data_IF_926370293301
#
_entry.id   IF_926370293301
#
_cell.length_a   1.000
_cell.length_b   1.000
_cell.length_c   1.000
_cell.angle_alpha   90.00
_cell.angle_beta   90.00
_cell.angle_gamma   90.00
#
_symmetry.space_group_name_H-M   'P 1'
#
loop_
_entity.id
_entity.type
_entity.pdbx_description
1 polymer ?
#
# COMPACT_ATOMS: atom_id res chain seq x y z
N UNK A 1 16.96 -14.43 -13.06
CA UNK A 1 15.39 -13.70 -12.86
C UNK A 1 15.21 -14.33 -14.96
N UNK A 2 14.15 -14.95 -15.17
CA UNK A 2 13.31 -14.46 -16.59
C UNK A 2 12.29 -13.78 -16.38
N UNK A 3 12.31 -12.79 -17.49
CA UNK A 3 11.23 -11.81 -17.86
C UNK A 3 10.28 -12.74 -18.55
N UNK A 4 8.96 -12.73 -18.31
CA UNK A 4 8.30 -13.69 -18.58
C UNK A 4 6.96 -12.46 -19.67
N UNK A 5 7.65 -12.07 -21.36
CA UNK A 5 6.59 -11.28 -21.42
C UNK A 5 5.54 -12.64 -22.76
N UNK A 6 5.58 -13.75 -23.20
CA UNK A 6 4.13 -14.35 -23.26
C UNK A 6 4.25 -15.29 -21.63
N UNK A 7 2.27 -14.83 -21.95
CA UNK A 7 1.64 -15.53 -21.27
C UNK A 7 1.07 -14.81 -20.23
N UNK A 8 0.41 -15.55 -18.92
CA UNK A 8 -0.05 -14.60 -17.90
C UNK A 8 0.19 -15.50 -16.25
N UNK A 9 0.36 -14.82 -15.36
CA UNK A 9 0.50 -15.97 -14.31
C UNK A 9 -0.49 -16.94 -14.16
N UNK A 10 -1.88 -16.49 -14.14
CA UNK A 10 -3.00 -17.60 -14.34
C UNK A 10 -3.06 -18.36 -15.05
N UNK A 11 -2.59 -18.25 -16.49
CA UNK A 11 -2.41 -19.72 -17.62
C UNK A 11 -1.48 -20.66 -16.99
N UNK A 12 -0.37 -19.62 -15.96
CA UNK A 12 0.67 -20.72 -15.48
C UNK A 12 0.94 -20.90 -14.24
N UNK A 13 -1.10 -21.06 -14.02
CA UNK A 13 -1.36 -21.58 -12.14
C UNK A 13 -0.88 -20.70 -11.44
N UNK A 14 -0.69 -19.34 -11.58
CA UNK A 14 -0.29 -18.29 -10.59
C UNK A 14 -1.27 -17.74 -9.70
N UNK A 15 -1.64 -16.84 -8.64
CA UNK A 15 -2.33 -16.55 -7.85
C UNK A 15 -1.86 -15.50 -7.20
N UNK A 16 -2.10 -14.32 -6.67
CA UNK A 16 -2.05 -13.37 -5.93
C UNK A 16 -2.60 -13.95 -4.33
N UNK A 17 -1.52 -14.15 -3.78
CA UNK A 17 -1.60 -15.13 -2.15
C UNK A 17 -2.64 -13.25 -1.27
N UNK A 18 -3.21 -13.88 -0.12
CA UNK A 18 -3.70 -12.84 0.55
C UNK A 18 -2.67 -12.22 1.50
N UNK A 19 -2.64 -10.82 2.19
CA UNK A 19 -1.46 -10.22 2.89
C UNK A 19 -1.15 -11.16 4.12
N UNK A 20 -2.51 -10.94 4.42
CA UNK A 20 -2.58 -12.19 5.78
C UNK A 20 -1.55 -13.85 5.86
N UNK A 21 -1.48 -14.21 4.66
CA UNK A 21 -1.04 -15.23 4.50
C UNK A 21 0.77 -15.22 4.50
N UNK A 22 1.43 -16.09 5.06
CA UNK A 22 2.92 -16.29 5.67
C UNK A 22 3.69 -15.43 4.22
N UNK A 23 4.69 -14.66 4.86
CA UNK A 23 5.70 -14.11 4.11
C UNK A 23 6.92 -14.24 4.18
N UNK A 24 8.10 -14.24 3.01
CA UNK A 24 9.04 -14.25 3.19
C UNK A 24 9.86 -12.93 3.86
N UNK A 25 9.06 -12.33 3.55
CA UNK A 25 9.53 -10.43 3.98
C UNK A 25 8.78 -9.69 3.72
N UNK A 26 9.65 -8.14 3.61
CA UNK A 26 8.69 -6.96 3.47
C UNK A 26 9.56 -6.32 2.59
N UNK A 27 9.17 -5.56 1.53
CA UNK A 27 9.97 -4.57 0.53
C UNK A 27 10.05 -2.97 1.38
N UNK A 28 10.56 -2.03 1.78
CA UNK A 28 10.27 -0.87 2.20
C UNK A 28 11.76 0.24 0.90
N UNK A 29 11.11 1.09 0.88
CA UNK A 29 11.95 2.04 -0.17
C UNK A 29 12.45 3.10 1.23
N UNK A 30 13.47 3.71 1.29
CA UNK A 30 14.03 4.79 2.53
C UNK A 30 13.73 6.39 1.62
N UNK A 31 12.92 6.91 2.96
CA UNK A 31 12.56 7.94 1.73
C UNK A 31 13.53 9.41 1.79
N UNK A 32 13.57 9.89 0.87
CA UNK A 32 14.68 10.90 0.71
C UNK A 32 13.50 12.04 -0.47
N UNK A 33 12.37 12.34 -1.26
CA UNK A 33 11.72 13.23 -1.87
C UNK A 33 11.86 14.43 -1.04
N UNK A 34 12.08 15.46 -1.14
CA UNK A 34 11.87 16.67 -0.79
C UNK A 34 10.09 17.37 -0.95
N UNK A 35 9.69 16.77 -1.98
CA UNK A 35 8.21 17.17 -2.37
C UNK A 35 7.50 16.29 -1.47
N UNK A 36 8.28 15.14 -1.45
CA UNK A 36 7.47 13.87 -0.08
C UNK A 36 7.54 14.47 1.02
N UNK A 37 8.51 14.25 1.17
CA UNK A 37 9.51 14.04 2.50
C UNK A 37 10.01 15.38 3.29
N UNK A 38 9.17 16.00 4.01
CA UNK A 38 9.39 17.66 4.34
C UNK A 38 10.94 17.30 5.55
N UNK A 39 11.31 18.58 5.19
CA UNK A 39 12.67 18.92 6.27
C UNK A 39 13.94 17.71 6.51
N UNK A 40 13.81 18.08 5.09
CA UNK A 40 15.10 16.38 4.23
C UNK A 40 14.69 15.15 4.93
N UNK A 41 13.89 14.67 5.33
CA UNK A 41 12.65 13.28 5.50
C UNK A 41 13.48 13.54 6.83
N UNK A 42 13.51 13.27 8.03
CA UNK A 42 14.00 13.26 9.47
C UNK A 42 12.84 12.52 9.98
N UNK A 43 11.79 13.13 10.20
CA UNK A 43 10.92 12.54 10.92
C UNK A 43 10.14 11.66 10.06
N UNK A 44 10.14 11.39 9.11
CA UNK A 44 9.72 10.60 8.08
C UNK A 44 10.68 8.76 8.22
N UNK A 45 11.68 9.30 8.14
CA UNK A 45 12.79 8.32 8.53
C UNK A 45 12.68 7.59 9.58
N UNK A 46 12.51 8.09 11.06
CA UNK A 46 12.24 7.84 12.26
C UNK A 46 11.09 6.94 12.36
N UNK A 47 10.01 7.55 11.63
CA UNK A 47 8.39 6.84 11.71
C UNK A 47 8.72 5.25 10.92
N UNK A 48 9.51 5.64 9.25
CA UNK A 48 9.71 4.02 8.24
C UNK A 48 10.87 2.85 9.35
N UNK A 49 11.61 3.66 10.22
CA UNK A 49 12.49 3.12 10.47
C UNK A 49 11.86 2.15 11.72
N UNK A 50 10.51 2.49 12.79
CA UNK A 50 9.74 2.33 13.14
C UNK A 50 8.94 1.03 12.49
N UNK A 51 8.29 1.21 11.57
CA UNK A 51 7.71 0.14 10.72
C UNK A 51 8.69 -0.87 10.61
N UNK A 52 10.42 -0.44 9.95
CA UNK A 52 10.89 -1.61 9.88
C UNK A 52 11.50 -2.28 10.80
N UNK A 53 11.81 -1.76 11.91
CA UNK A 53 11.75 -3.19 13.54
C UNK A 53 10.69 -3.55 13.92
N UNK A 54 9.21 -3.01 13.63
CA UNK A 54 8.19 -3.88 13.84
C UNK A 54 7.89 -4.88 13.24
N UNK A 55 8.26 -4.91 11.74
CA UNK A 55 8.63 -6.15 10.50
C UNK A 55 9.45 -6.59 10.92
N UNK A 56 10.83 -6.45 11.49
CA UNK A 56 11.73 -7.39 11.54
C UNK A 56 11.90 -7.93 12.90
N UNK A 57 10.75 -8.02 13.96
CA UNK A 57 10.29 -9.01 14.63
C UNK A 57 10.00 -10.36 14.66
N UNK A 58 9.26 -10.22 12.88
CA UNK A 58 8.75 -11.25 12.71
C UNK A 58 8.92 -12.16 11.30
N UNK A 59 9.43 -11.01 10.75
CA UNK A 59 9.95 -11.34 9.36
C UNK A 59 10.72 -10.54 8.43
N UNK A 60 11.85 -11.04 7.16
CA UNK A 60 12.67 -10.70 6.67
C UNK A 60 12.21 -8.52 6.11
N UNK A 61 13.34 -7.52 6.77
CA UNK A 61 12.88 -6.35 6.12
C UNK A 61 13.91 -6.29 4.91
N UNK A 62 13.46 -6.10 4.03
CA UNK A 62 14.08 -5.62 2.42
C UNK A 62 14.19 -4.06 2.44
N UNK A 63 15.21 -3.22 2.73
CA UNK A 63 15.23 -1.50 2.41
C UNK A 63 15.76 -1.21 1.10
N UNK A 64 15.20 -0.64 0.76
CA UNK A 64 16.04 -0.37 -0.62
C UNK A 64 16.50 0.95 -0.01
N UNK A 65 17.36 1.47 -0.99
CA UNK A 65 17.83 3.25 -0.24
C UNK A 65 18.99 3.47 -1.60
N UNK A 66 18.87 4.52 -2.00
CA UNK A 66 20.34 5.23 -2.99
C UNK A 66 21.70 5.26 -1.84
N UNK A 67 22.67 5.06 -2.97
CA UNK A 67 24.16 4.97 -2.20
C UNK A 67 24.36 6.00 -1.23
N UNK A 68 24.15 7.42 -1.32
CA UNK A 68 23.78 8.47 -0.62
C UNK A 68 23.17 8.43 0.82
N UNK A 69 21.97 7.83 0.74
CA UNK A 69 21.19 7.53 2.32
C UNK A 69 21.46 6.23 2.82
N UNK A 70 22.02 5.23 2.28
CA UNK A 70 21.93 3.95 3.08
C UNK A 70 22.74 3.53 4.26
N UNK A 71 24.04 4.13 4.47
CA UNK A 71 24.30 4.50 5.72
C UNK A 71 23.31 5.11 6.65
N UNK A 72 22.60 6.19 6.07
CA UNK A 72 21.77 7.02 7.09
C UNK A 72 20.41 6.07 7.71
N UNK A 73 19.81 4.96 6.86
CA UNK A 73 19.03 4.07 6.53
C UNK A 73 19.68 3.26 7.93
N UNK A 74 20.89 2.36 7.95
CA UNK A 74 21.10 1.96 9.32
C UNK A 74 21.24 2.63 9.93
N UNK A 75 21.98 3.37 10.67
CA UNK A 75 22.10 4.29 11.58
C UNK A 75 21.05 4.64 12.44
N UNK A 76 19.59 5.44 11.67
CA UNK A 76 18.41 5.86 12.29
C UNK A 76 17.66 4.22 12.62
N UNK A 77 17.49 3.09 11.22
CA UNK A 77 16.96 1.60 12.04
C UNK A 77 17.33 1.51 13.45
N UNK A 78 18.88 1.23 13.82
CA UNK A 78 19.78 0.70 14.65
C UNK A 78 19.05 1.68 16.03
N UNK A 79 19.24 2.99 15.51
CA UNK A 79 18.62 4.16 16.52
C UNK A 79 17.26 3.76 17.29
N UNK A 80 16.22 3.76 16.32
CA UNK A 80 15.14 3.31 16.83
C UNK A 80 14.89 2.08 17.35
N UNK A 81 15.62 1.17 16.71
CA UNK A 81 16.06 -0.09 17.17
C UNK A 81 15.64 0.06 19.27
N UNK A 82 16.52 0.52 19.41
CA UNK A 82 17.48 0.71 20.49
C UNK A 82 16.81 1.47 21.26
N UNK A 83 15.87 2.64 20.48
CA UNK A 83 15.27 3.40 21.52
C UNK A 83 13.84 2.64 21.93
N UNK A 84 13.09 2.24 21.03
CA UNK A 84 11.81 1.51 21.21
C UNK A 84 12.27 -0.06 21.89
N UNK A 85 13.24 -0.31 22.08
CA UNK A 85 13.27 -1.37 22.34
C UNK A 85 12.76 -2.94 21.45
N UNK A 86 12.37 -2.74 20.58
CA UNK A 86 12.30 -3.70 19.66
C UNK A 86 13.26 -4.94 19.57
N UNK A 87 12.92 -6.17 19.02
CA UNK A 87 13.80 -7.46 19.14
C UNK A 87 14.27 -7.33 17.46
N UNK A 88 15.47 -7.75 17.06
CA UNK A 88 15.49 -8.08 15.38
C UNK A 88 15.61 -9.46 15.41
N UNK A 89 14.81 -10.34 15.41
CA UNK A 89 14.86 -11.56 15.43
C UNK A 89 15.07 -11.97 13.71
N UNK A 90 14.68 -10.72 12.67
CA UNK A 90 15.02 -11.02 11.46
C UNK A 90 15.76 -10.10 11.22
N UNK A 91 17.41 -10.39 10.35
CA UNK A 91 18.22 -9.26 10.28
C UNK A 91 17.50 -8.24 9.18
N UNK A 92 17.55 -7.19 9.30
CA UNK A 92 17.37 -5.85 8.16
C UNK A 92 18.53 -6.15 7.28
N UNK A 93 17.75 -6.55 5.28
CA UNK A 93 18.78 -6.13 4.52
C UNK A 93 18.96 -5.02 3.86
N UNK A 94 19.69 -4.29 3.53
CA UNK A 94 19.95 -2.67 2.85
C UNK A 94 20.39 -3.39 1.36
N UNK A 95 19.46 -3.04 0.31
CA UNK A 95 20.24 -3.13 -1.13
C UNK A 95 19.91 -1.99 -1.64
N UNK A 96 21.28 -1.14 -1.85
CA UNK A 96 21.37 -0.02 -3.08
C UNK A 96 20.55 -0.02 -4.35
N UNK A 97 19.70 0.54 -4.36
CA UNK A 97 18.64 0.69 -5.48
C UNK A 97 18.06 2.44 -5.71
N UNK A 98 18.14 2.82 -6.74
CA UNK A 98 17.62 4.61 -7.34
C UNK A 98 16.50 3.95 -7.29
N UNK A 99 15.36 5.19 -6.62
CA UNK A 99 14.36 5.36 -6.88
C UNK A 99 13.71 7.00 -6.98
N UNK A 100 12.46 7.19 -7.51
CA UNK A 100 12.13 8.60 -7.55
C UNK A 100 11.52 9.22 -5.78
N UNK A 101 10.55 8.14 -5.56
CA UNK A 101 9.56 8.24 -4.11
C UNK A 101 9.65 7.06 -3.31
N UNK A 102 9.15 6.38 -2.07
CA UNK A 102 9.31 5.81 -1.26
C UNK A 102 8.25 4.65 -0.78
N UNK A 103 6.71 4.62 -1.93
CA UNK A 103 6.05 4.43 -2.35
C UNK A 103 6.05 2.68 -2.59
N UNK A 104 6.90 1.83 -2.01
CA UNK A 104 7.16 0.66 -2.23
C UNK A 104 6.06 -0.18 -2.41
N UNK A 105 4.57 -0.13 -1.83
CA UNK A 105 3.08 -0.88 -2.28
C UNK A 105 3.11 -0.43 -3.95
N UNK A 106 3.61 1.02 -4.60
CA UNK A 106 2.89 0.81 -6.01
C UNK A 106 4.31 0.73 -6.90
N UNK A 107 4.78 1.06 -6.72
CA UNK A 107 6.33 0.79 -7.34
C UNK A 107 7.25 -0.58 -7.22
N UNK A 108 6.49 -1.02 -6.43
CA UNK A 108 7.46 -2.50 -5.98
C UNK A 108 6.54 -3.83 -6.66
N UNK A 109 6.89 -4.74 -6.90
CA UNK A 109 6.52 -6.03 -7.41
C UNK A 109 5.36 -6.57 -6.57
N UNK A 110 4.08 -6.34 -7.60
CA UNK A 110 3.17 -7.26 -6.99
C UNK A 110 3.52 -8.90 -7.16
N UNK A 111 3.57 -9.63 -6.25
CA UNK A 111 3.93 -10.83 -6.03
C UNK A 111 2.92 -12.20 -6.36
N UNK A 112 2.71 -13.01 -6.91
CA UNK A 112 2.11 -14.42 -7.07
C UNK A 112 3.17 -15.47 -6.88
N UNK A 113 2.19 -16.92 -6.39
CA UNK A 113 2.83 -17.68 -6.42
C UNK A 113 1.55 -18.72 -7.17
N UNK A 114 2.15 -19.91 -7.17
CA UNK A 114 1.45 -21.32 -7.32
C UNK A 114 1.09 -22.35 -6.13
N UNK A 115 0.72 -23.69 -6.57
CA UNK A 115 0.74 -24.60 -5.41
C UNK A 115 1.83 -25.22 -5.11
N UNK A 116 2.95 -25.14 -6.15
CA UNK A 116 4.39 -26.19 -5.57
C UNK A 116 5.37 -24.69 -4.87
N UNK A 117 4.83 -23.62 -4.51
CA UNK A 117 5.45 -22.87 -3.55
C UNK A 117 6.44 -22.11 -4.65
N UNK A 118 6.20 -22.05 -5.97
CA UNK A 118 7.24 -20.56 -7.13
C UNK A 118 6.74 -19.29 -6.64
N UNK A 119 7.50 -18.41 -6.77
CA UNK A 119 7.08 -17.03 -6.44
C UNK A 119 7.28 -16.29 -7.40
N UNK A 120 6.69 -15.55 -8.14
CA UNK A 120 7.13 -14.67 -9.34
C UNK A 120 6.37 -13.03 -9.30
N UNK A 121 7.36 -12.23 -9.45
CA UNK A 121 6.31 -10.79 -9.45
C UNK A 121 6.04 -10.26 -10.43
N UNK A 122 5.14 -9.34 -10.51
CA UNK A 122 4.50 -8.86 -11.45
C UNK A 122 4.90 -7.07 -11.64
N UNK A 123 5.47 -7.00 -12.82
CA UNK A 123 6.08 -5.76 -13.15
C UNK A 123 4.76 -4.82 -13.82
N UNK A 124 4.25 -3.99 -13.18
CA UNK A 124 3.28 -2.80 -13.94
C UNK A 124 3.70 -1.36 -14.10
N UNK A 125 3.15 -1.24 -15.24
CA UNK A 125 3.86 0.25 -15.70
C UNK A 125 3.19 1.09 -14.54
N UNK A 126 4.21 1.95 -13.96
CA UNK A 126 4.00 2.96 -13.13
C UNK A 126 4.00 4.54 -13.68
N UNK A 127 3.60 5.65 -13.21
CA UNK A 127 2.67 6.64 -13.97
C UNK A 127 2.82 7.68 -13.16
N UNK A 128 3.28 7.60 -11.97
CA UNK A 128 2.78 8.75 -11.10
C UNK A 128 1.73 8.70 -10.35
N UNK A 129 0.60 7.70 -10.69
CA UNK A 129 -0.21 7.71 -10.11
C UNK A 129 -1.59 8.66 -10.82
N UNK A 130 -0.79 8.59 -12.30
CA UNK A 130 -2.09 9.25 -13.10
C UNK A 130 -1.45 10.11 -14.25
N UNK A 131 -0.11 10.04 -14.73
CA UNK A 131 0.36 10.32 -15.74
C UNK A 131 0.52 11.74 -15.90
N UNK A 132 -0.08 12.09 -17.13
CA UNK A 132 0.33 13.82 -17.59
C UNK A 132 -1.19 14.26 -17.25
N UNK A 133 -1.89 13.52 -16.86
CA UNK A 133 -3.49 13.71 -16.56
C UNK A 133 -3.83 14.57 -15.45
N UNK A 134 -3.25 13.70 -14.12
CA UNK A 134 -2.88 13.87 -12.90
C UNK A 134 -2.14 13.66 -11.98
N UNK A 135 -1.03 12.69 -12.62
CA UNK A 135 0.43 12.75 -11.85
C UNK A 135 1.17 13.46 -10.86
N UNK A 136 1.14 12.57 -9.88
CA UNK A 136 1.53 13.98 -9.03
C UNK A 136 3.36 14.62 -9.14
N UNK A 137 4.39 13.84 -10.27
CA UNK A 137 5.23 14.32 -10.52
C UNK A 137 5.56 13.81 -11.99
N UNK A 138 6.49 14.94 -12.29
CA UNK A 138 6.82 14.76 -13.91
C UNK A 138 7.73 13.55 -14.47
N UNK A 139 8.75 13.18 -13.53
CA UNK A 139 9.55 11.90 -13.62
C UNK A 139 9.41 10.65 -12.53
N UNK A 140 9.21 9.55 -13.54
CA UNK A 140 8.73 8.22 -12.57
C UNK A 140 9.71 7.31 -13.07
N UNK A 141 10.68 7.72 -14.16
CA UNK A 141 11.69 6.74 -14.48
C UNK A 141 12.40 5.70 -13.91
N UNK A 142 12.62 6.11 -12.45
CA UNK A 142 12.77 5.52 -11.73
C UNK A 142 12.25 3.99 -10.97
N UNK A 143 11.20 4.85 -10.59
CA UNK A 143 10.67 4.18 -10.00
C UNK A 143 9.54 3.23 -10.67
N UNK A 144 9.51 3.44 -12.01
CA UNK A 144 8.44 2.35 -13.10
C UNK A 144 9.59 1.41 -13.22
N UNK A 145 10.56 1.28 -12.87
CA UNK A 145 11.74 0.26 -12.96
C UNK A 145 12.45 -0.55 -11.27
N UNK A 146 11.99 -0.12 -10.70
CA UNK A 146 11.91 -0.85 -8.66
C UNK A 146 11.80 -1.89 -9.03
N UNK A 147 10.44 -2.59 -9.47
CA UNK A 147 9.98 -4.30 -9.33
C UNK A 147 10.78 -5.09 -10.15
N UNK A 148 11.43 -4.69 -11.47
CA UNK A 148 12.06 -5.20 -12.10
C UNK A 148 13.47 -5.55 -11.55
N UNK A 149 14.37 -3.95 -11.17
CA UNK A 149 15.09 -4.41 -10.66
C UNK A 149 15.19 -4.99 -9.59
N UNK A 150 14.43 -5.24 -8.96
CA UNK A 150 14.52 -5.77 -7.36
C UNK A 150 13.90 -7.40 -7.54
N UNK A 151 13.20 -7.52 -8.63
CA UNK A 151 13.20 -9.38 -9.10
C UNK A 151 14.54 -9.41 -9.10
N UNK A 152 15.11 -8.91 -10.34
CA UNK A 152 16.19 -8.90 -10.57
C UNK A 152 17.89 -9.34 -9.41
N UNK A 153 17.38 -8.72 -8.48
CA UNK A 153 18.55 -8.29 -7.48
C UNK A 153 18.16 -9.74 -6.27
N UNK A 154 16.77 -9.92 -6.24
CA UNK A 154 16.41 -11.11 -5.34
C UNK A 154 16.05 -12.29 -5.56
N UNK A 155 16.92 -12.09 -7.03
CA UNK A 155 16.54 -13.80 -8.11
C UNK A 155 14.73 -14.40 -8.30
N UNK A 156 14.15 -13.41 -7.93
CA UNK A 156 12.89 -13.75 -9.24
C UNK A 156 12.11 -13.79 -10.17
N UNK A 157 11.84 -14.64 -10.81
CA UNK A 157 11.53 -14.64 -12.10
C UNK A 157 9.85 -13.49 -12.39
N UNK A 158 9.65 -12.69 -13.48
CA UNK A 158 8.95 -11.72 -13.54
C UNK A 158 8.01 -12.07 -14.71
N UNK A 159 6.92 -11.52 -14.47
CA UNK A 159 5.76 -11.05 -15.62
C UNK A 159 5.91 -9.75 -15.71
N UNK A 160 6.30 -9.39 -17.30
CA UNK A 160 6.05 -8.19 -17.67
C UNK A 160 4.52 -7.78 -18.09
N UNK A 161 3.78 -6.64 -17.43
CA UNK A 161 2.63 -6.56 -17.58
C UNK A 161 2.23 -5.22 -18.39
N UNK A 162 3.22 -4.24 -18.81
CA UNK A 162 3.48 -2.75 -19.84
C UNK A 162 2.70 -3.77 -21.00
N UNK A 163 2.12 -2.61 -21.21
CA UNK A 163 2.03 -0.86 -20.64
C UNK A 163 0.54 -1.43 -20.07
N UNK A 164 0.32 -2.10 -19.13
CA UNK A 164 -0.99 -1.87 -18.08
C UNK A 164 -0.82 -1.00 -16.96
N UNK A 165 -1.46 0.00 -16.81
CA UNK A 165 -0.89 0.91 -15.74
C UNK A 165 -1.79 0.41 -14.17
N UNK A 166 -1.20 -0.13 -12.88
CA UNK A 166 -1.64 -0.66 -11.93
C UNK A 166 -0.87 -0.34 -10.96
N UNK A 167 -1.33 -0.33 -9.70
CA UNK A 167 -0.51 0.13 -8.72
C UNK A 167 -1.08 -1.04 -7.54
N UNK A 168 -0.30 -1.83 -6.55
CA UNK A 168 -0.11 -2.34 -5.52
C UNK A 168 -1.55 -1.92 -4.49
N UNK A 169 -1.56 -0.43 -4.17
CA UNK A 169 -2.42 0.00 -3.34
C UNK A 169 -3.66 0.02 -4.03
N UNK A 170 -3.95 0.25 -5.73
CA UNK A 170 -5.34 -0.09 -6.21
C UNK A 170 -6.05 -1.87 -6.13
N UNK A 171 -5.15 -2.38 -5.12
CA UNK A 171 -5.63 -3.86 -5.31
C UNK A 171 -6.25 -4.53 -3.64
N UNK A 172 -7.04 -5.14 -3.92
CA UNK A 172 -6.42 -5.86 -2.27
C UNK A 172 -7.75 -7.46 -2.12
N UNK A 173 -6.88 -8.50 -2.45
CA UNK A 173 -7.17 -10.48 -2.12
C UNK A 173 -7.51 -10.74 -0.79
N UNK A 174 -8.32 -11.14 -1.04
CA UNK A 174 -8.86 -12.74 0.07
C UNK A 174 -7.74 -13.81 0.18
N UNK A 175 -7.35 -13.72 -1.24
CA UNK A 175 -5.96 -15.29 -1.18
C UNK A 175 -6.64 -15.74 -2.05
N UNK A 176 -8.28 -16.07 -1.82
CA UNK A 176 -8.65 -17.52 -2.81
C UNK A 176 -9.70 -16.75 -3.64
N UNK A 177 -9.28 -16.49 -4.97
CA UNK A 177 -9.49 -15.90 -6.15
C UNK A 177 -10.43 -14.60 -6.01
N UNK A 178 -10.63 -13.88 -4.84
CA UNK A 178 -11.38 -12.35 -5.08
C UNK A 178 -10.26 -11.36 -4.82
N UNK A 179 -10.85 -10.18 -5.48
CA UNK A 179 -10.05 -8.84 -5.76
C UNK A 179 -10.73 -7.73 -5.74
N UNK A 180 -10.74 -6.78 -4.31
CA UNK A 180 -11.63 -5.78 -4.03
C UNK A 180 -10.71 -4.56 -5.02
N UNK A 181 -11.40 -3.79 -5.52
CA UNK A 181 -10.85 -2.35 -6.44
C UNK A 181 -11.46 -1.07 -6.44
N UNK A 182 -11.24 0.04 -6.66
CA UNK A 182 -12.36 0.95 -6.47
C UNK A 182 -12.50 1.34 -8.38
N UNK A 183 -13.98 2.03 -8.36
CA UNK A 183 -13.78 2.42 -9.40
C UNK A 183 -13.19 3.86 -10.16
N UNK A 184 -13.02 4.69 -9.05
CA UNK A 184 -12.82 6.24 -9.06
C UNK A 184 -11.40 5.85 -9.23
N UNK A 185 -10.33 5.01 -9.01
CA UNK A 185 -8.93 4.66 -9.47
C UNK A 185 -8.73 3.87 -10.80
N UNK A 186 -9.51 2.41 -10.71
CA UNK A 186 -9.27 1.85 -11.71
C UNK A 186 -9.47 2.78 -13.65
N UNK A 187 -10.61 3.16 -13.25
CA UNK A 187 -11.66 3.90 -14.57
C UNK A 187 -11.37 5.43 -14.50
N UNK A 188 -10.28 6.04 -13.96
CA UNK A 188 -9.73 7.18 -13.90
C UNK A 188 -8.91 7.30 -14.99
N UNK A 189 -8.96 8.65 -15.78
CA UNK A 189 -8.17 8.98 -16.85
C UNK A 189 -6.87 8.80 -17.13
N UNK A 190 -5.98 8.75 -15.93
CA UNK A 190 -5.16 8.67 -15.79
C UNK A 190 -4.05 7.33 -15.55
N UNK A 191 -4.86 6.30 -15.74
CA UNK A 191 -4.98 4.82 -15.48
C UNK A 191 -5.00 4.16 -17.14
N UNK A 192 -6.01 3.60 -17.34
CA UNK A 192 -5.45 3.07 -18.88
C UNK A 192 -7.21 3.14 -19.50
N UNK A 193 -7.28 4.67 -19.74
CA UNK A 193 -8.65 5.22 -20.76
C UNK A 193 -9.06 5.04 -21.87
N UNK A 194 -8.04 3.70 -22.62
CA UNK A 194 -8.54 3.30 -23.91
C UNK A 194 -8.89 1.70 -23.53
N UNK A 195 -9.48 1.50 -22.35
CA UNK A 195 -9.47 0.02 -21.66
C UNK A 195 -11.24 0.10 -21.39
N UNK A 196 -11.91 -0.58 -21.71
CA UNK A 196 -13.03 -1.05 -21.07
C UNK A 196 -13.05 -1.45 -19.94
N UNK A 197 -13.85 -0.96 -18.61
CA UNK A 197 -14.43 -1.72 -17.54
C UNK A 197 -13.90 -3.06 -17.21
N UNK A 198 -14.60 -3.79 -18.37
CA UNK A 198 -14.53 -5.48 -18.90
C UNK A 198 -13.22 -5.87 -18.99
N UNK A 199 -12.57 -5.41 -19.89
CA UNK A 199 -11.21 -5.57 -20.65
C UNK A 199 -10.21 -5.35 -19.07
N UNK A 200 -10.49 -4.32 -17.83
CA UNK A 200 -9.97 -4.32 -16.92
C UNK A 200 -9.78 -5.53 -16.38
N UNK A 201 -10.86 -5.66 -16.02
CA UNK A 201 -11.33 -6.61 -15.40
C UNK A 201 -10.54 -8.04 -15.52
N UNK A 202 -10.95 -8.63 -17.11
CA UNK A 202 -10.22 -9.66 -17.26
C UNK A 202 -8.91 -9.61 -17.30
N UNK A 203 -7.87 -8.31 -17.52
CA UNK A 203 -6.38 -7.72 -17.10
C UNK A 203 -6.04 -8.74 -15.69
N UNK A 204 -6.93 -7.71 -14.95
CA UNK A 204 -6.53 -8.38 -13.39
C UNK A 204 -6.76 -9.77 -13.18
N UNK A 205 -7.65 -10.55 -13.40
CA UNK A 205 -8.57 -12.10 -13.46
C UNK A 205 -6.82 -13.03 -14.16
N UNK A 206 -6.00 -12.17 -15.13
CA UNK A 206 -5.20 -13.20 -15.77
C UNK A 206 -4.01 -12.58 -14.64
N UNK A 207 -3.68 -11.32 -14.42
CA UNK A 207 -2.51 -11.39 -13.89
C UNK A 207 -2.49 -11.44 -12.31
N UNK A 208 -4.16 -11.55 -12.15
CA UNK A 208 -3.58 -11.97 -10.06
C UNK A 208 -4.25 -12.94 -9.68
N UNK A 209 -4.51 -14.04 -10.87
CA UNK A 209 -5.16 -15.54 -10.90
C UNK A 209 -6.33 -15.26 -10.40
N UNK A 210 -7.36 -13.90 -10.30
CA UNK A 210 -8.46 -13.90 -9.54
C UNK A 210 -9.78 -14.54 -10.22
N UNK A 211 -10.84 -15.11 -10.21
CA UNK A 211 -12.01 -15.59 -10.50
C UNK A 211 -13.19 -13.55 -10.42
N UNK A 212 -13.11 -13.57 -8.99
CA UNK A 212 -14.14 -12.49 -8.96
C UNK A 212 -13.49 -10.98 -8.60
N UNK A 213 -14.17 -9.93 -9.29
CA UNK A 213 -13.52 -8.88 -9.12
C UNK A 213 -14.80 -8.45 -8.55
N UNK A 214 -14.41 -7.70 -7.30
CA UNK A 214 -15.39 -7.09 -6.78
C UNK A 214 -15.47 -5.29 -6.76
N UNK A 215 -16.19 -4.30 -7.74
CA UNK A 215 -15.73 -3.03 -7.62
C UNK A 215 -16.86 -1.97 -6.77
N UNK A 216 -16.03 -1.37 -5.97
CA UNK A 216 -16.67 -0.68 -4.86
C UNK A 216 -16.52 0.74 -5.32
N UNK A 217 -17.34 1.82 -5.63
CA UNK A 217 -17.25 2.95 -5.92
C UNK A 217 -16.39 4.37 -5.55
N UNK A 218 -15.94 4.32 -4.36
CA UNK A 218 -14.68 5.03 -3.60
C UNK A 218 -13.76 4.52 -3.25
N UNK A 219 -13.26 5.44 -2.49
CA UNK A 219 -11.78 5.37 -2.01
C UNK A 219 -12.15 5.90 -0.50
N UNK A 220 -10.85 7.05 -0.21
CA UNK A 220 -10.77 7.79 0.85
C UNK A 220 -10.90 9.11 0.12
N UNK A 221 -11.67 10.11 0.85
CA UNK A 221 -12.04 11.79 0.06
C UNK A 221 -10.35 12.42 0.36
N UNK A 222 -10.52 12.84 -0.56
CA UNK A 222 -9.14 13.35 -1.43
C UNK A 222 -7.76 12.98 -1.48
N UNK A 223 -7.98 11.70 -1.79
CA UNK A 223 -6.82 10.56 -1.98
C UNK A 223 -6.14 10.81 -3.21
N UNK A 224 -5.39 11.37 -3.17
CA UNK A 224 -4.31 11.84 -4.16
C UNK A 224 -4.02 10.59 -5.47
N UNK A 225 -4.06 9.11 -4.92
CA UNK A 225 -3.66 8.15 -5.65
C UNK A 225 -5.25 8.12 -6.31
N UNK A 226 -6.44 8.86 -6.73
CA UNK A 226 -7.53 8.96 -7.18
C UNK A 226 -8.11 7.31 -6.23
N UNK A 227 -8.36 7.48 -5.06
CA UNK A 227 -8.89 7.17 -4.46
C UNK A 227 -8.50 5.09 -4.30
N UNK A 228 -7.48 4.92 -3.90
CA UNK A 228 -6.62 3.56 -3.55
C UNK A 228 -8.01 2.54 -3.30
N UNK A 229 -7.60 1.22 -2.81
CA UNK A 229 -8.71 0.39 -2.28
C UNK A 229 -8.13 0.28 -0.87
N UNK A 230 -6.94 0.26 -0.72
CA UNK A 230 -6.13 -0.04 0.24
C UNK A 230 -6.56 0.73 1.94
N UNK A 231 -7.00 2.37 1.31
CA UNK A 231 -6.86 3.32 2.30
C UNK A 231 -8.77 2.81 2.85
N UNK A 232 -9.43 2.44 1.87
CA UNK A 232 -10.46 2.42 2.21
C UNK A 232 -11.48 0.94 2.63
N UNK A 233 -10.70 -0.11 1.51
CA UNK A 233 -10.96 -1.46 2.44
C UNK A 233 -10.15 -2.29 2.27
N UNK A 234 -9.80 -3.09 3.06
CA UNK A 234 -9.02 -4.27 3.39
C UNK A 234 -9.41 -6.00 3.91
N UNK A 235 -9.03 -6.89 3.27
CA UNK A 235 -9.47 -8.12 3.99
C UNK A 235 -8.81 -8.57 4.68
N UNK A 236 -9.03 -8.98 5.93
CA UNK A 236 -8.54 -9.43 7.23
C UNK A 236 -8.52 -11.09 7.17
N UNK A 237 -9.62 -11.67 6.55
CA UNK A 237 -9.88 -13.01 6.30
C UNK A 237 -10.40 -13.32 5.42
N UNK A 238 -10.60 -14.83 4.60
CA UNK A 238 -11.53 -14.53 3.43
C UNK A 238 -13.12 -14.57 3.81
N UNK A 239 -13.62 -13.97 3.19
CA UNK A 239 -14.92 -13.07 3.51
C UNK A 239 -15.71 -12.50 4.11
N UNK A 240 -14.19 -11.59 4.97
CA UNK A 240 -13.98 -11.02 6.24
C UNK A 240 -13.33 -9.39 5.32
N UNK A 241 -14.17 -8.25 5.80
CA UNK A 241 -13.24 -7.03 5.46
C UNK A 241 -13.22 -5.93 6.38
N UNK A 242 -12.46 -5.27 6.60
CA UNK A 242 -12.47 -3.62 7.28
C UNK A 242 -12.92 -2.73 6.20
N UNK A 243 -13.38 -1.43 6.34
CA UNK A 243 -14.30 -0.51 5.53
C UNK A 243 -14.17 0.39 6.44
N UNK A 244 -13.57 1.63 5.91
CA UNK A 244 -13.55 2.54 6.62
C UNK A 244 -14.40 3.50 6.71
N UNK A 245 -14.75 4.62 7.52
CA UNK A 245 -16.38 4.51 8.18
C UNK A 245 -15.99 5.79 8.68
N UNK A 246 -17.48 6.62 9.21
CA UNK A 246 -17.62 7.79 9.41
C UNK A 246 -18.68 7.61 10.00
N UNK A 247 -19.09 8.21 11.25
CA UNK A 247 -20.54 8.15 11.85
C UNK A 247 -21.34 9.74 11.41
N UNK A 248 -20.21 10.67 10.97
CA UNK A 248 -20.47 11.87 10.49
C UNK A 248 -21.24 12.18 9.68
N UNK A 249 -22.69 12.25 9.24
CA UNK A 249 -23.50 12.67 8.08
C UNK A 249 -23.05 13.65 7.34
N UNK A 250 -22.45 15.01 8.09
CA UNK A 250 -21.79 15.91 7.22
C UNK A 250 -20.15 15.89 6.44
N UNK A 251 -19.51 14.99 7.02
CA UNK A 251 -18.13 14.52 6.34
C UNK A 251 -18.46 13.75 5.02
N UNK A 252 -18.08 13.99 3.89
CA UNK A 252 -17.78 13.71 2.72
C UNK A 252 -17.71 12.05 2.27
N UNK A 253 -16.48 11.44 3.32
CA UNK A 253 -16.73 10.18 3.67
C UNK A 253 -17.76 8.77 3.96
N UNK A 254 -18.85 10.00 4.43
CA UNK A 254 -19.71 9.31 5.04
C UNK A 254 -20.76 8.96 3.69
N UNK A 255 -21.66 9.58 2.44
CA UNK A 255 -21.71 9.25 1.91
C UNK A 255 -20.95 8.36 0.70
N UNK A 256 -19.60 8.13 0.50
CA UNK A 256 -18.80 7.23 -0.33
C UNK A 256 -18.75 6.43 0.44
N UNK A 257 -17.80 6.16 2.24
CA UNK A 257 -18.33 4.76 2.57
C UNK A 257 -19.50 3.75 2.68
N UNK A 258 -20.96 4.84 2.97
CA UNK A 258 -22.08 3.83 2.25
C UNK A 258 -22.09 3.71 1.25
N UNK A 259 -21.96 4.33 0.04
CA UNK A 259 -22.38 3.50 -0.95
C UNK A 259 -21.33 1.90 -1.70
N UNK A 260 -19.69 1.80 -0.98
CA UNK A 260 -19.56 0.97 -1.00
C UNK A 260 -19.82 -0.34 -0.03
N UNK A 261 -20.30 0.42 1.36
CA UNK A 261 -21.00 -0.79 2.10
C UNK A 261 -22.22 -1.12 1.34
N UNK A 262 -22.78 -0.63 0.68
CA UNK A 262 -24.05 -1.11 -0.10
C UNK A 262 -23.61 -2.33 -1.18
N UNK A 263 -22.44 -1.95 -1.83
CA UNK A 263 -21.98 -3.13 -2.45
C UNK A 263 -21.13 -4.50 -2.06
N UNK A 264 -20.72 -4.22 -1.08
CA UNK A 264 -19.84 -5.12 -0.16
C UNK A 264 -21.28 -5.94 0.61
N UNK A 265 -22.12 -5.60 1.24
CA UNK A 265 -23.20 -6.50 2.02
C UNK A 265 -24.07 -7.10 1.25
N UNK A 266 -24.32 -6.74 -0.39
CA UNK A 266 -25.22 -7.46 -1.19
C UNK A 266 -23.99 -8.56 -2.29
N UNK A 267 -22.22 -8.18 -1.96
CA UNK A 267 -21.85 -9.22 -2.74
C UNK A 267 -21.40 -10.46 -2.18
N UNK A 268 -20.82 -11.35 -2.58
CA UNK A 268 -20.32 -12.71 -1.98
C UNK A 268 -18.87 -12.48 -2.59
N UNK A 269 -17.95 -13.67 -1.80
CA UNK A 269 -16.89 -13.61 -2.69
C UNK A 269 -16.79 -15.02 -4.09
N UNK A 270 -15.00 -15.26 -4.42
CA UNK A 270 -15.51 -16.04 -5.52
C UNK A 270 -15.76 -17.77 -4.81
N UNK A 271 -16.11 -17.69 -3.67
CA UNK A 271 -16.59 -19.46 -2.91
C UNK A 271 -17.54 -18.96 -2.48
N UNK A 272 -18.55 -17.78 -3.21
CA UNK A 272 -20.37 -17.41 -2.70
C UNK A 272 -20.21 -17.45 -1.09
N UNK A 273 -19.46 -17.22 -0.32
CA UNK A 273 -19.72 -16.86 1.10
C UNK A 273 -20.30 -15.00 0.77
N UNK A 274 -21.09 -14.43 1.62
CA UNK A 274 -21.04 -13.68 1.92
C UNK A 274 -20.16 -12.55 2.30
N UNK A 275 -19.81 -11.09 2.03
CA UNK A 275 -18.79 -10.46 2.90
C UNK A 275 -19.00 -10.04 3.81
N UNK A 276 -18.23 -10.06 5.12
CA UNK A 276 -18.84 -9.63 6.48
C UNK A 276 -18.19 -8.14 6.85
N UNK A 277 -18.56 -7.23 6.56
CA UNK A 277 -18.10 -5.55 6.56
C UNK A 277 -18.09 -5.19 8.08
N UNK A 278 -17.02 -5.11 8.36
CA UNK A 278 -15.99 -4.63 9.73
C UNK A 278 -15.66 -2.70 9.61
N UNK A 279 -16.43 -2.07 10.10
CA UNK A 279 -16.45 -1.18 9.82
C UNK A 279 -15.51 -0.16 11.20
N UNK A 280 -14.55 0.93 10.81
CA UNK A 280 -13.63 1.60 11.53
C UNK A 280 -13.36 2.86 11.10
N UNK A 281 -14.47 3.36 12.30
CA UNK A 281 -14.00 4.66 11.94
C UNK A 281 -12.61 5.66 11.44
N UNK A 282 -12.61 6.48 10.42
CA UNK A 282 -11.59 7.28 10.36
C UNK A 282 -11.50 8.48 11.26
N UNK A 283 -10.13 9.20 11.19
CA UNK A 283 -9.98 10.09 12.48
C UNK A 283 -10.92 10.75 12.47
N UNK A 284 -11.61 11.49 13.81
CA UNK A 284 -12.59 12.37 14.07
C UNK A 284 -12.57 13.77 13.69
N UNK A 285 -11.19 14.42 13.50
CA UNK A 285 -11.00 15.49 12.97
C UNK A 285 -10.02 15.21 12.17
N UNK A 286 -10.37 15.79 11.05
CA UNK A 286 -9.67 15.70 9.91
C UNK A 286 -8.37 15.75 9.94
N UNK A 287 -7.29 15.12 9.55
CA UNK A 287 -6.31 15.34 9.55
C UNK A 287 -5.34 16.30 8.50
N UNK A 288 -5.18 17.54 8.57
CA UNK A 288 -5.10 18.28 7.51
C UNK A 288 -3.60 19.10 7.65
N UNK A 289 -2.80 19.55 6.38
CA UNK A 289 -1.65 19.97 6.47
C UNK A 289 -1.54 21.20 6.96
N UNK A 290 -0.46 21.75 7.96
CA UNK A 290 -0.28 22.59 8.69
C UNK A 290 0.51 23.99 7.86
N UNK A 291 0.45 25.03 8.25
CA UNK A 291 1.59 26.27 8.05
C UNK A 291 3.37 25.63 8.09
N UNK A 292 3.50 25.06 9.42
CA UNK A 292 4.51 24.33 9.29
C UNK A 292 5.30 23.18 8.53
N UNK A 293 4.36 22.32 8.46
CA UNK A 293 4.46 21.24 7.19
C UNK A 293 4.07 21.41 5.84
N UNK A 294 3.79 22.71 5.69
CA UNK A 294 3.85 23.29 4.28
C UNK A 294 5.25 24.26 3.90
N UNK A 295 6.09 24.82 5.07
CA UNK A 295 6.80 25.25 4.45
C UNK A 295 8.04 24.73 4.74
N UNK A 296 7.80 22.68 4.74
CA UNK A 296 8.65 22.04 5.12
C UNK A 296 9.18 21.34 3.57
N UNK A 297 8.05 21.61 2.68
CA UNK A 297 8.14 20.42 1.23
C UNK A 297 9.02 21.51 0.69
N UNK A 298 9.80 21.17 -0.70
CA UNK A 298 10.64 21.64 -1.68
C UNK A 298 10.09 20.73 -2.86
N UNK A 299 8.85 21.57 -3.59
CA UNK A 299 8.49 21.12 -4.85
C UNK A 299 9.39 21.39 -5.53
N UNK A 300 9.17 20.38 -6.77
CA UNK A 300 10.21 20.85 -8.05
C UNK A 300 9.03 20.72 -9.45
N UNK A 301 9.50 21.19 -10.27
CA UNK A 301 8.55 21.60 -11.48
C UNK A 301 7.71 20.30 -12.20
N UNK A 302 6.69 20.51 -12.16
CA UNK A 302 5.64 19.56 -12.47
C UNK A 302 5.40 18.64 -11.23
N UNK A 303 5.57 18.75 -9.91
CA UNK A 303 4.78 18.84 -8.58
C UNK A 303 3.44 18.80 -8.45
N UNK A 304 2.74 18.86 -7.98
CA UNK A 304 1.74 19.50 -7.48
C UNK A 304 1.87 19.89 -6.07
N UNK A 305 1.57 21.27 -6.24
CA UNK A 305 2.07 21.97 -4.43
C UNK A 305 0.79 21.51 -3.88
N UNK A 306 1.01 21.52 -2.64
CA UNK A 306 -0.09 21.10 -1.14
C UNK A 306 -0.39 22.71 -0.73
N UNK A 307 -1.72 23.06 -0.37
CA UNK A 307 -2.28 23.78 0.25
C UNK A 307 -2.24 23.59 1.72
N UNK A 308 -1.46 24.91 2.88
CA UNK A 308 -2.13 24.22 4.59
C UNK A 308 -4.09 24.54 4.44
N UNK A 309 -4.25 23.56 5.40
CA UNK A 309 -5.27 23.06 5.77
C UNK A 309 -6.32 22.14 4.93
N UNK A 310 -5.24 21.41 3.74
CA UNK A 310 -5.55 20.90 2.78
C UNK A 310 -5.61 19.29 3.66
N UNK A 311 -6.69 18.56 3.91
CA UNK A 311 -7.16 17.29 4.56
C UNK A 311 -5.92 16.27 3.47
N UNK A 312 -5.57 15.54 4.64
CA UNK A 312 -4.64 14.33 4.02
C UNK A 312 -5.96 12.86 4.04
N UNK A 313 -5.99 12.23 3.35
CA UNK A 313 -6.60 11.05 3.47
C UNK A 313 -5.90 9.47 4.65
N UNK A 314 -5.94 10.38 5.69
CA UNK A 314 -5.93 9.64 6.79
C UNK A 314 -6.79 8.71 7.39
N UNK A 315 -6.67 7.06 7.25
CA UNK A 315 -7.28 6.02 7.39
C UNK A 315 -6.44 4.96 7.98
N UNK A 316 -7.19 4.47 9.17
CA UNK A 316 -6.37 3.18 10.14
C UNK A 316 -7.02 2.17 9.23
N UNK A 317 -7.80 1.66 8.13
CA UNK A 317 -7.49 0.81 7.27
C UNK A 317 -6.31 0.97 6.71
N UNK A 318 -5.59 1.78 6.01
CA UNK A 318 -3.99 1.43 5.69
C UNK A 318 -3.38 0.62 6.58
N UNK A 319 -3.48 -0.12 7.41
CA UNK A 319 -2.28 -0.85 7.88
C UNK A 319 -1.96 -1.78 7.16
N UNK A 320 -0.79 -2.59 8.01
CA UNK A 320 0.11 -3.59 7.11
C UNK A 320 0.00 -4.64 8.03
N UNK A 321 0.14 -5.93 7.42
CA UNK A 321 -0.30 -7.56 8.30
C UNK A 321 1.37 -8.17 7.78
N UNK A 322 2.39 -8.48 9.00
CA UNK A 322 3.39 -9.20 9.24
C UNK A 322 2.74 -10.70 9.48
N UNK A 323 4.13 -11.36 9.26
CA UNK A 323 3.99 -12.82 10.02
C UNK A 323 3.50 -12.82 11.49
N UNK A 324 4.00 -11.97 12.11
CA UNK A 324 3.77 -11.97 13.55
C UNK A 324 2.62 -10.48 14.32
N UNK A 325 2.45 -9.78 13.20
CA UNK A 325 2.13 -8.81 13.64
C UNK A 325 0.87 -7.73 12.91
N UNK A 326 0.17 -6.99 13.37
CA UNK A 326 -0.43 -5.59 12.39
C UNK A 326 0.20 -4.56 12.67
N UNK A 327 0.53 -3.79 11.73
CA UNK A 327 1.03 -2.20 12.08
C UNK A 327 0.02 -1.62 12.01
N UNK A 328 -0.68 -0.93 12.80
CA UNK A 328 -2.13 -0.08 12.70
C UNK A 328 -1.60 1.49 12.82
N UNK A 329 -2.02 2.72 11.60
CA UNK A 329 -1.57 3.99 11.79
C UNK A 329 -2.15 4.56 12.76
N UNK A 330 -1.11 5.54 13.53
CA UNK A 330 -1.97 6.41 14.45
C UNK A 330 -1.62 8.19 13.96
N UNK A 331 -2.30 8.41 14.44
CA UNK A 331 -2.80 9.72 14.11
C UNK A 331 -2.77 10.95 15.28
N UNK A 332 -2.79 10.66 16.38
CA UNK A 332 -3.44 11.35 17.99
C UNK A 332 -4.69 11.98 18.16
N UNK A 333 -5.46 11.11 17.16
CA UNK A 333 -7.13 11.08 17.55
C UNK A 333 -7.58 10.93 18.08
N UNK A 334 -8.87 11.10 18.95
CA UNK A 334 -9.18 10.20 20.03
C UNK A 334 -10.37 8.92 19.46
N UNK A 335 -9.93 8.73 18.16
CA UNK A 335 -10.26 7.84 17.42
C UNK A 335 -9.43 6.84 17.20
N UNK A 336 -8.23 6.73 17.82
CA UNK A 336 -6.36 5.72 17.81
C UNK A 336 -6.92 4.85 18.37
N UNK A 337 -7.05 4.85 19.59
CA UNK A 337 -7.44 3.81 20.60
C UNK A 337 -8.78 2.82 20.13
N UNK A 338 -10.05 3.34 19.62
CA UNK A 338 -11.08 2.21 18.85
C UNK A 338 -10.32 1.58 17.92
N UNK A 339 -9.94 2.31 16.61
CA UNK A 339 -9.21 1.84 15.78
C UNK A 339 -8.26 0.25 16.20
N UNK A 340 -7.78 0.76 16.74
CA UNK A 340 -6.27 -0.26 17.33
C UNK A 340 -7.17 -1.37 18.07
N UNK A 341 -8.22 -0.81 18.59
CA UNK A 341 -8.95 -2.27 19.30
C UNK A 341 -9.76 -2.92 18.36
N UNK A 342 -10.54 -2.09 17.37
CA UNK A 342 -11.46 -2.76 16.77
C UNK A 342 -10.92 -3.54 15.67
N UNK A 343 -9.65 -2.90 14.29
CA UNK A 343 -8.31 -3.71 13.87
C UNK A 343 -7.61 -5.06 14.61
N UNK A 344 -7.01 -4.71 15.71
CA UNK A 344 -6.23 -6.00 16.39
C UNK A 344 -7.45 -6.97 17.02
N UNK A 345 -8.10 -7.11 17.13
CA UNK A 345 -9.55 -8.26 17.55
C UNK A 345 -9.62 -8.90 16.35
N UNK A 346 -9.41 -8.61 14.73
CA UNK A 346 -9.56 -9.45 13.71
C UNK A 346 -8.15 -10.08 13.53
N UNK A 347 -7.34 -10.12 14.72
CA UNK A 347 -5.77 -10.83 14.04
C UNK A 347 -5.43 -11.63 15.25
N UNK A 348 -6.54 -12.42 16.10
CA UNK A 348 -5.89 -13.20 16.83
C UNK A 348 -4.51 -14.09 17.19
N UNK A 349 -3.93 -13.78 17.35
CA UNK A 349 -2.28 -14.34 17.82
C UNK A 349 -1.35 -13.33 17.12
N UNK A 350 -1.83 -12.35 16.41
CA UNK A 350 -0.81 -11.58 16.09
C UNK A 350 -0.63 -10.10 16.88
N UNK A 351 0.72 -9.62 17.18
CA UNK A 351 0.99 -9.02 17.77
C UNK A 351 0.47 -7.25 17.22
N UNK A 352 -0.15 -6.20 18.21
CA UNK A 352 -0.79 -5.19 17.55
C UNK A 352 0.41 -4.17 17.90
N UNK A 353 0.54 -3.30 16.83
CA UNK A 353 1.77 -2.18 16.86
C UNK A 353 1.19 -0.91 16.21
N UNK A 354 0.75 -0.09 17.39
CA UNK A 354 0.14 1.05 17.16
C UNK A 354 1.35 2.22 16.47
N UNK A 355 1.83 2.44 14.92
CA UNK A 355 2.88 3.09 14.81
C UNK A 355 2.52 4.61 14.56
N UNK A 356 2.63 5.46 15.08
CA UNK A 356 2.60 7.16 14.75
C UNK A 356 2.99 7.32 13.36
N UNK A 357 1.71 7.90 12.56
CA UNK A 357 2.02 8.07 10.92
C UNK A 357 1.27 9.26 10.37
N UNK A 358 1.60 10.54 11.21
CA UNK A 358 1.52 11.72 11.12
C UNK A 358 2.47 12.07 10.07
N UNK A 359 3.83 11.59 10.13
CA UNK A 359 4.90 12.15 9.37
C UNK A 359 5.07 11.15 8.18
N UNK A 360 4.42 9.81 7.79
CA UNK A 360 4.26 9.39 6.59
C UNK A 360 2.92 9.90 6.21
N UNK A 361 2.12 10.46 6.78
CA UNK A 361 1.02 10.65 5.65
C UNK A 361 0.63 12.18 5.03
N UNK A 362 1.29 12.80 5.94
CA UNK A 362 2.30 14.76 5.25
C UNK A 362 2.68 13.83 4.12
N UNK A 363 3.67 12.89 3.62
CA UNK A 363 3.83 12.47 2.03
C UNK A 363 2.63 12.34 1.18
N UNK A 364 1.86 11.96 1.83
CA UNK A 364 -0.17 11.22 0.86
C UNK A 364 -0.34 10.21 0.89
N UNK A 365 0.74 9.25 1.75
CA UNK A 365 0.44 7.76 1.81
C UNK A 365 0.79 7.64 2.92
N UNK A 366 0.35 6.20 3.31
CA UNK A 366 0.51 5.87 4.83
C UNK A 366 1.44 4.24 5.00
N UNK A 367 1.03 3.57 6.05
CA UNK A 367 2.35 2.32 6.02
C UNK A 367 1.78 1.44 5.72
N UNK A 368 0.44 1.14 4.80
CA UNK A 368 0.80 -0.04 4.01
C UNK A 368 1.33 0.94 2.76
N UNK A 369 1.12 2.01 2.09
CA UNK A 369 1.41 2.25 0.74
C UNK A 369 3.50 2.53 0.95
N UNK A 370 4.16 2.43 1.88
CA UNK A 370 4.90 2.14 1.74
C UNK A 370 5.77 0.64 2.23
N UNK A 371 4.90 -0.12 2.14
CA UNK A 371 5.08 -1.87 2.75
C UNK A 371 4.61 -2.62 1.22
N UNK A 372 5.82 -3.71 0.95
CA UNK A 372 5.32 -4.81 -0.26
C UNK A 372 5.54 -5.75 0.42
N UNK A 373 4.81 -6.83 0.50
CA UNK A 373 4.77 -8.16 0.80
C UNK A 373 5.78 -9.08 -0.23
N UNK A 374 5.97 -10.02 0.39
CA UNK A 374 6.81 -11.30 -0.27
C UNK A 374 6.61 -12.36 0.39
N UNK A 375 5.43 -12.71 -0.38
CA UNK A 375 4.58 -13.95 -0.38
C UNK A 375 5.55 -15.36 0.30
N UNK A 376 5.04 -16.36 1.24
CA UNK A 376 5.95 -17.39 1.02
C UNK A 376 5.89 -18.71 0.49
#
# INVERSE_FOLDING_TARGET
>A
MKILNAGCPRADGFYMPAEYAPHNGTIIIWPKRPGSWIYGARRAREAFAEVICAIAESEQAYVLAEADVIDNARSVVEAVRKQKNYQENFPVKYIQMESDDAWARDVGPTFVKNEDGAVRGIDWCFNAWGGKVDGLYADWTKDDRVAALFCNKAGYDMYDAHPFVLEGGAIHTDGEKTVIVTESCLLSKGRNPELSKSEIEQKLKNYLGAEKIIWIPYGIYNDETNEHVDNVCAFTSPGHVVLAWTDDMDDPQYQMSSADLEILENETDARGRKIEVHKVCIPKNPVCITEYELSGFTFEEGEDEREAGERLAASYVNFYITNGGVLIPQFGDVMDEPALKAIGSLFEGRKVYPIYARDIIVGGGNIHCITQQIPQ
#
